data_IF_434316534065
#
_entry.id   IF_434316534065
#
_cell.length_a   1.000
_cell.length_b   1.000
_cell.length_c   1.000
_cell.angle_alpha   90.00
_cell.angle_beta   90.00
_cell.angle_gamma   90.00
#
_symmetry.space_group_name_H-M   'P 1'
#
loop_
_entity.id
_entity.type
_entity.pdbx_description
1 polymer ?
#
# COMPACT_ATOMS: atom_id res chain seq x y z
N UNK A 1 -11.79 -14.43 13.09
CA UNK A 1 -11.01 -13.07 13.55
C UNK A 1 -11.09 -12.05 12.66
N UNK A 2 -11.46 -10.66 12.39
CA UNK A 2 -11.52 -9.75 11.85
C UNK A 2 -10.21 -9.13 11.43
N UNK A 3 -9.54 -8.84 10.38
CA UNK A 3 -8.45 -7.97 10.31
C UNK A 3 -7.96 -6.70 11.23
N UNK A 4 -6.74 -7.50 12.30
CA UNK A 4 -6.34 -6.48 13.30
C UNK A 4 -5.19 -6.14 12.68
N UNK A 5 -5.10 -4.58 12.50
CA UNK A 5 -3.42 -4.32 12.39
C UNK A 5 -3.14 -3.85 13.35
N UNK A 6 -0.91 -3.84 13.58
CA UNK A 6 -0.85 -3.50 14.62
C UNK A 6 -0.49 -1.85 15.20
N UNK A 7 -0.03 -2.08 16.05
CA UNK A 7 0.31 -0.27 16.77
C UNK A 7 1.03 0.70 15.85
N UNK A 8 0.26 2.02 15.82
CA UNK A 8 0.93 2.78 14.68
C UNK A 8 2.06 3.63 14.90
N UNK A 9 2.35 3.47 16.60
CA UNK A 9 3.62 4.13 16.54
C UNK A 9 3.32 5.70 16.84
N UNK A 10 3.93 6.52 15.64
CA UNK A 10 4.08 7.25 15.46
C UNK A 10 3.64 7.58 14.08
N UNK A 11 3.37 7.06 13.41
CA UNK A 11 2.65 6.95 11.83
C UNK A 11 1.15 6.98 12.15
N UNK A 12 0.04 7.41 10.98
CA UNK A 12 -1.13 7.78 11.47
C UNK A 12 -1.76 6.98 9.94
N UNK A 13 -3.44 6.68 10.96
CA UNK A 13 -4.32 6.24 9.67
C UNK A 13 -4.58 7.05 8.98
N UNK A 14 -4.44 7.19 7.23
CA UNK A 14 -5.00 7.87 6.27
C UNK A 14 -5.84 7.73 6.05
N UNK A 15 -6.31 6.29 5.53
CA UNK A 15 -7.44 5.40 5.13
C UNK A 15 -8.07 4.20 5.70
N UNK A 16 -9.17 4.19 6.20
CA UNK A 16 -9.43 2.59 6.54
C UNK A 16 -10.83 2.13 5.62
N UNK A 17 -10.67 0.84 5.13
CA UNK A 17 -11.03 -0.02 4.69
C UNK A 17 -11.66 -1.07 5.03
N UNK A 18 -12.62 -1.96 4.51
CA UNK A 18 -13.09 -3.15 5.36
C UNK A 18 -11.81 -4.44 4.86
N UNK A 19 -10.86 -4.26 4.45
CA UNK A 19 -9.72 -4.87 4.32
C UNK A 19 -8.55 -4.03 3.94
N UNK A 20 -8.69 -2.85 3.26
CA UNK A 20 -6.87 -2.45 3.05
C UNK A 20 -7.22 -1.00 3.96
N UNK A 21 -5.73 -0.72 4.40
CA UNK A 21 -5.10 0.31 5.10
C UNK A 21 -4.60 1.28 4.31
N UNK A 22 -4.53 2.45 4.36
CA UNK A 22 -3.60 3.58 4.02
C UNK A 22 -2.93 4.03 5.26
N UNK A 23 -1.64 3.74 5.02
CA UNK A 23 -0.62 4.47 6.68
C UNK A 23 -0.05 5.88 6.27
N UNK A 24 -0.21 6.60 7.07
CA UNK A 24 0.84 7.45 7.04
C UNK A 24 2.11 7.40 7.32
N UNK A 25 3.57 7.48 6.79
CA UNK A 25 5.07 7.77 7.43
C UNK A 25 5.04 8.73 7.69
N UNK A 26 4.92 8.95 9.57
CA UNK A 26 5.76 10.15 9.87
C UNK A 26 7.06 10.45 9.62
N UNK A 27 7.72 11.72 9.61
CA UNK A 27 9.22 11.89 10.03
C UNK A 27 9.42 11.29 11.40
N UNK A 28 10.84 10.92 10.81
CA UNK A 28 11.30 10.35 11.58
C UNK A 28 11.15 8.59 11.98
N UNK A 29 10.19 8.18 11.69
CA UNK A 29 9.13 6.52 11.41
C UNK A 29 9.39 5.71 10.95
N UNK A 30 9.57 4.41 10.99
CA UNK A 30 9.72 3.21 10.05
C UNK A 30 8.56 2.62 9.66
N UNK A 31 7.88 1.89 8.96
CA UNK A 31 6.58 1.41 8.71
C UNK A 31 7.34 -0.10 8.16
N UNK A 32 7.62 -0.94 9.01
CA UNK A 32 8.19 -2.08 8.39
C UNK A 32 9.38 -2.02 7.44
N UNK A 33 10.31 -1.22 7.75
CA UNK A 33 11.54 -0.80 7.03
C UNK A 33 11.43 0.36 6.39
N UNK A 34 10.31 0.52 5.48
CA UNK A 34 9.82 1.75 4.85
C UNK A 34 9.97 3.24 5.21
N UNK A 35 10.57 3.83 5.31
CA UNK A 35 10.96 5.14 5.54
C UNK A 35 10.05 6.59 5.15
N UNK A 36 10.26 7.16 5.22
CA UNK A 36 9.25 8.58 4.56
C UNK A 36 10.48 8.98 3.65
N UNK A 37 11.44 8.92 3.55
CA UNK A 37 12.57 9.36 2.17
C UNK A 37 11.72 8.36 1.19
N UNK A 38 11.19 6.79 1.26
CA UNK A 38 11.09 5.93 0.71
C UNK A 38 9.32 6.28 -0.18
N UNK A 39 8.71 6.43 0.82
CA UNK A 39 7.26 6.54 1.01
C UNK A 39 6.58 7.60 1.70
N UNK A 40 5.84 8.36 1.09
CA UNK A 40 4.79 9.19 1.54
C UNK A 40 3.66 8.17 2.71
N UNK A 41 2.82 7.34 2.41
CA UNK A 41 2.07 6.44 2.56
C UNK A 41 2.40 4.82 2.48
N UNK A 42 1.61 4.24 2.64
CA UNK A 42 1.45 2.42 2.73
C UNK A 42 0.32 1.96 2.37
N UNK A 43 0.13 1.59 1.60
CA UNK A 43 -1.13 0.29 1.04
C UNK A 43 -0.98 -0.72 1.92
N UNK A 44 -1.76 -1.46 2.67
CA UNK A 44 -1.89 -2.50 2.89
C UNK A 44 -2.85 -3.64 3.19
N UNK A 45 -2.59 -4.61 2.73
CA UNK A 45 -4.25 -5.41 2.69
C UNK A 45 -3.34 -6.64 3.98
N UNK A 46 -4.93 -6.73 4.43
CA UNK A 46 -4.35 -7.76 5.65
C UNK A 46 -4.61 -9.01 5.25
N UNK A 47 -5.60 -9.14 4.32
CA UNK A 47 -5.69 -10.23 4.10
C UNK A 47 -4.99 -11.24 3.05
N UNK A 48 -3.85 -10.26 1.88
CA UNK A 48 -2.93 -10.72 1.33
C UNK A 48 -1.61 -11.22 2.48
N UNK A 49 -1.61 -10.20 3.59
CA UNK A 49 -0.41 -10.52 4.56
C UNK A 49 -0.97 -12.24 5.33
N UNK A 50 -2.22 -12.31 5.51
CA UNK A 50 -2.71 -13.88 6.01
C UNK A 50 -2.38 -14.88 4.81
N UNK A 51 -2.70 -14.60 3.81
CA UNK A 51 -2.77 -15.48 2.69
C UNK A 51 -1.07 -15.93 2.43
N UNK A 52 -0.44 -14.76 2.52
CA UNK A 52 0.87 -14.82 1.50
C UNK A 52 2.14 -14.78 2.57
N UNK A 53 2.48 -14.59 3.82
CA UNK A 53 3.07 -14.30 5.11
C UNK A 53 4.36 -12.62 4.67
N UNK A 54 4.00 -12.47 4.02
CA UNK A 54 4.81 -10.91 3.55
C UNK A 54 3.77 -9.53 3.70
N UNK A 55 3.82 -8.99 4.41
CA UNK A 55 3.10 -7.37 4.46
C UNK A 55 3.43 -6.39 3.39
N UNK A 56 3.33 -5.49 2.89
CA UNK A 56 3.28 -4.87 1.94
C UNK A 56 2.71 -4.61 0.42
N UNK A 57 2.25 -3.86 -0.13
CA UNK A 57 1.14 -4.00 -1.25
C UNK A 57 1.38 -3.10 -2.38
N UNK A 58 1.48 -1.81 -1.83
CA UNK A 58 2.40 -0.89 -2.43
C UNK A 58 2.80 0.33 -1.60
N UNK A 59 4.08 0.90 -2.48
CA UNK A 59 4.51 2.62 -1.32
C UNK A 59 3.68 3.44 -2.67
N UNK A 60 3.42 4.29 -1.50
CA UNK A 60 2.71 5.45 -2.17
C UNK A 60 3.31 6.93 -1.97
N UNK A 61 3.85 7.56 -2.95
CA UNK A 61 4.63 8.66 -2.77
C UNK A 61 3.47 9.80 -3.28
N UNK A 62 3.17 11.15 -3.07
CA UNK A 62 2.68 12.44 -3.24
C UNK A 62 3.75 13.26 -4.75
N UNK A 63 3.02 13.52 -5.10
CA UNK A 63 3.72 13.99 -6.33
C UNK A 63 3.70 15.52 -6.61
N UNK A 64 4.74 16.05 -7.56
CA UNK A 64 4.12 17.51 -7.50
C UNK A 64 2.96 18.08 -8.19
N UNK A 65 1.84 17.21 -8.96
CA UNK A 65 0.69 17.43 -9.34
C UNK A 65 -0.62 17.22 -8.11
N UNK A 66 -0.35 16.92 -7.29
CA UNK A 66 -1.10 17.19 -6.19
C UNK A 66 -2.13 15.48 -6.37
N UNK A 67 -1.07 14.71 -7.06
CA UNK A 67 -1.49 12.66 -7.08
C UNK A 67 -0.89 12.56 -6.22
N UNK A 68 -1.03 10.60 -6.32
CA UNK A 68 -0.52 9.86 -5.27
C UNK A 68 -0.04 8.51 -6.49
N UNK A 69 1.57 8.60 -6.60
CA UNK A 69 2.06 7.88 -7.32
C UNK A 69 1.96 6.49 -6.46
N UNK A 70 1.52 5.24 -6.99
CA UNK A 70 1.46 4.26 -6.18
C UNK A 70 2.11 2.96 -6.81
N UNK A 71 3.67 2.63 -6.29
CA UNK A 71 4.23 1.46 -6.54
C UNK A 71 3.74 0.04 -5.65
N UNK A 72 3.45 -1.22 -6.74
CA UNK A 72 3.27 -2.58 -5.73
C UNK A 72 4.91 -2.94 -5.76
N UNK A 73 5.14 -3.27 -4.36
CA UNK A 73 6.35 -3.84 -4.20
C UNK A 73 6.25 -5.43 -4.11
N UNK A 74 5.19 -6.00 -4.81
CA UNK A 74 5.57 -7.70 -4.89
C UNK A 74 5.65 -8.20 -6.32
N UNK A 75 6.12 -6.62 -7.49
CA UNK A 75 5.92 -7.20 -8.78
C UNK A 75 7.81 -7.20 -9.34
N UNK A 76 7.85 -8.30 -9.80
CA UNK A 76 9.02 -8.02 -10.43
C UNK A 76 9.12 -7.48 -11.36
N UNK A 77 8.33 -6.54 -11.84
CA UNK A 77 8.00 -5.75 -13.21
C UNK A 77 7.94 -3.77 -12.19
N UNK A 78 8.58 -3.06 -12.68
CA UNK A 78 8.51 -1.71 -12.32
C UNK A 78 7.09 -1.42 -12.98
N UNK A 79 6.02 -1.76 -11.60
CA UNK A 79 4.63 -1.35 -12.32
C UNK A 79 4.33 0.07 -11.72
N UNK A 80 3.84 1.12 -11.84
CA UNK A 80 3.27 2.40 -11.31
C UNK A 80 2.68 3.04 -12.05
N UNK A 81 1.70 3.64 -11.17
CA UNK A 81 0.14 4.34 -11.97
C UNK A 81 -0.04 5.47 -11.11
N UNK A 82 -0.73 6.31 -11.31
CA UNK A 82 -0.92 7.83 -10.56
C UNK A 82 -2.75 7.53 -10.33
N UNK A 83 -2.97 8.24 -8.87
CA UNK A 83 -4.33 8.08 -8.44
C UNK A 83 -4.34 9.38 -8.71
N UNK A 84 -5.80 10.07 -8.41
CA UNK A 84 -6.30 11.56 -7.43
C UNK A 84 -6.35 11.16 -6.24
N UNK A 85 -6.50 10.48 -5.60
CA UNK A 85 -6.79 10.16 -4.51
C UNK A 85 -6.50 8.85 -3.59
N UNK A 86 -6.13 9.19 -2.82
CA UNK A 86 -5.84 7.57 -1.73
C UNK A 86 -7.05 7.08 -2.21
N UNK A 87 -8.27 7.40 -2.16
CA UNK A 87 -9.45 6.04 -1.92
C UNK A 87 -9.20 5.65 -2.85
N UNK A 88 -9.11 6.31 -4.43
CA UNK A 88 -8.64 5.20 -5.64
C UNK A 88 -7.55 4.40 -5.54
N UNK A 89 -7.07 4.40 -4.78
CA UNK A 89 -5.83 3.14 -4.57
C UNK A 89 -6.10 2.57 -4.36
N UNK A 90 -7.44 2.41 -3.13
CA UNK A 90 -8.15 0.95 -2.71
C UNK A 90 -9.19 0.60 -3.79
N UNK A 91 -9.15 1.21 -4.94
CA UNK A 91 -10.49 0.71 -5.55
C UNK A 91 -9.66 0.11 -6.54
N UNK A 92 -8.28 0.62 -7.15
CA UNK A 92 -7.51 0.32 -8.29
C UNK A 92 -6.34 -0.58 -8.17
N UNK A 93 -5.53 -0.95 -6.88
CA UNK A 93 -4.80 -1.07 -6.69
C UNK A 93 -4.94 -3.03 -6.66
N UNK A 94 -6.25 -3.34 -5.96
CA UNK A 94 -6.04 -4.92 -5.88
C UNK A 94 -6.54 -5.74 -7.06
N UNK A 95 -7.50 -4.76 -8.21
CA UNK A 95 -7.27 -5.31 -9.60
C UNK A 95 -6.18 -5.25 -10.47
N UNK A 96 -5.74 -4.84 -10.19
CA UNK A 96 -4.10 -4.38 -11.08
C UNK A 96 -3.08 -5.60 -10.17
N UNK A 97 -3.17 -6.10 -8.91
CA UNK A 97 -2.78 -7.07 -8.66
C UNK A 97 -3.36 -8.34 -8.27
N UNK A 98 -4.28 -8.58 -8.53
CA UNK A 98 -4.98 -9.66 -9.23
C UNK A 98 -4.95 -10.18 -10.45
N UNK A 99 -4.98 -9.19 -11.37
CA UNK A 99 -4.65 -9.25 -13.00
C UNK A 99 -3.32 -9.74 -13.21
N UNK A 100 -2.15 -9.37 -12.71
CA UNK A 100 -0.82 -9.45 -12.86
C UNK A 100 -0.50 -11.05 -12.13
N UNK A 101 -1.06 -11.52 -11.17
CA UNK A 101 -1.12 -12.81 -10.10
C UNK A 101 -1.88 -13.59 -11.26
N UNK A 102 -2.74 -13.22 -11.43
CA UNK A 102 -3.17 -14.46 -12.95
C UNK A 102 -2.38 -14.32 -14.56
N UNK A 103 -1.81 -13.28 -14.23
CA UNK A 103 -0.87 -13.53 -15.89
C UNK A 103 0.42 -13.74 -15.32
N UNK A 104 0.95 -13.93 -14.11
CA UNK A 104 2.54 -14.66 -14.26
C UNK A 104 2.07 -16.20 -13.14
N UNK A 105 0.87 -16.40 -12.68
CA UNK A 105 1.02 -17.88 -12.48
C UNK A 105 -0.22 -18.61 -12.91
N UNK A 106 -1.26 -18.04 -13.32
CA UNK A 106 -2.95 -18.52 -13.77
C UNK A 106 -2.26 -19.50 -15.47
#
# INVERSE_FOLDING_TARGET
MPYTFPNLKNSSLAYKGRRFWIIEIAEGDNFDSITKEDADYIFYDAQYQAIYGAGLYAKISKTDSNKFLVQPTTTHVDMSFEVDTLRNVVKTLPKVMESYLQTCFG
#
